data_IF_547413118887
#
_entry.id   IF_547413118887
#
_cell.length_a   1.000
_cell.length_b   1.000
_cell.length_c   1.000
_cell.angle_alpha   90.00
_cell.angle_beta   90.00
_cell.angle_gamma   90.00
#
_symmetry.space_group_name_H-M   'P 1'
#
loop_
_entity.id
_entity.type
_entity.pdbx_description
1 polymer ?
#
# COMPACT_ATOMS: atom_id res chain seq x y z
N UNK A 1 9.47 -33.38 41.73
CA UNK A 1 10.62 -33.98 40.37
C UNK A 1 9.45 -33.54 39.56
N UNK A 2 8.72 -32.37 39.81
CA UNK A 2 7.66 -31.87 38.36
C UNK A 2 7.85 -30.15 38.39
N UNK A 3 8.67 -29.66 39.21
CA UNK A 3 8.80 -28.40 38.95
C UNK A 3 10.13 -28.15 37.52
N UNK A 4 11.00 -29.15 37.45
CA UNK A 4 12.26 -28.99 36.33
C UNK A 4 11.22 -29.32 35.04
N UNK A 5 9.94 -30.50 34.61
CA UNK A 5 9.49 -30.11 34.02
C UNK A 5 8.64 -28.99 33.64
N UNK A 6 7.91 -28.26 34.49
CA UNK A 6 7.22 -27.04 34.41
C UNK A 6 8.50 -25.97 33.71
N UNK A 7 9.16 -25.57 34.11
CA UNK A 7 10.42 -24.84 33.25
C UNK A 7 10.58 -25.03 32.23
N UNK A 8 10.97 -26.42 31.68
CA UNK A 8 11.36 -26.73 30.28
C UNK A 8 10.37 -26.51 29.18
N UNK A 9 9.14 -26.93 29.32
CA UNK A 9 8.43 -26.58 28.88
C UNK A 9 7.83 -24.74 28.50
N UNK A 10 7.76 -24.10 29.36
CA UNK A 10 7.70 -22.66 29.46
C UNK A 10 8.92 -21.91 28.26
N UNK A 11 10.07 -22.42 28.89
CA UNK A 11 11.23 -22.26 28.14
C UNK A 11 11.47 -22.17 26.49
N UNK A 12 10.69 -23.39 26.25
CA UNK A 12 10.26 -24.06 25.06
C UNK A 12 9.14 -23.17 24.06
N UNK A 13 8.37 -22.84 25.14
CA UNK A 13 7.17 -21.84 24.11
C UNK A 13 7.64 -20.69 23.83
N UNK A 14 8.74 -19.91 24.82
CA UNK A 14 8.97 -18.47 24.58
C UNK A 14 10.06 -18.57 23.87
N UNK A 15 10.91 -19.84 23.45
CA UNK A 15 11.96 -20.06 22.19
C UNK A 15 11.31 -19.85 20.95
N UNK A 16 10.38 -20.70 20.64
CA UNK A 16 9.40 -21.04 20.00
C UNK A 16 8.41 -19.69 19.22
N UNK A 17 7.99 -18.90 20.23
CA UNK A 17 7.22 -17.39 19.91
C UNK A 17 8.44 -16.53 19.52
N UNK A 18 9.65 -16.61 19.95
CA UNK A 18 10.62 -15.67 19.31
C UNK A 18 10.99 -15.91 17.93
N UNK A 19 11.24 -17.25 17.82
CA UNK A 19 11.99 -18.01 16.36
C UNK A 19 10.79 -17.17 15.64
N UNK A 20 9.37 -17.67 15.69
CA UNK A 20 8.51 -16.60 14.88
C UNK A 20 8.30 -15.67 14.73
N UNK A 21 8.23 -14.45 15.46
CA UNK A 21 8.21 -13.20 15.53
C UNK A 21 9.81 -12.48 15.05
N UNK A 22 10.95 -13.85 14.69
CA UNK A 22 12.60 -13.31 14.14
C UNK A 22 12.16 -13.56 12.70
N UNK A 23 11.50 -14.91 12.18
CA UNK A 23 11.11 -15.28 11.05
C UNK A 23 10.23 -13.90 10.21
N UNK A 24 9.26 -13.72 10.77
CA UNK A 24 8.18 -12.51 10.48
C UNK A 24 9.13 -10.97 10.26
N UNK A 25 9.81 -10.85 11.22
CA UNK A 25 10.85 -9.34 10.46
C UNK A 25 11.56 -9.71 9.53
N UNK A 26 12.30 -10.58 8.99
CA UNK A 26 13.23 -10.72 7.81
C UNK A 26 11.94 -10.46 6.77
N UNK A 27 10.90 -11.30 6.64
CA UNK A 27 10.21 -11.30 5.48
C UNK A 27 9.63 -9.80 5.04
N UNK A 28 9.03 -9.17 6.14
CA UNK A 28 9.02 -7.23 6.43
C UNK A 28 9.75 -6.63 5.26
N UNK A 29 11.29 -6.77 6.18
CA UNK A 29 12.30 -6.03 5.63
C UNK A 29 12.58 -6.41 4.30
N UNK A 30 12.55 -8.11 3.72
CA UNK A 30 12.67 -8.03 2.19
C UNK A 30 11.66 -7.44 1.47
N UNK A 31 10.35 -7.72 1.97
CA UNK A 31 9.22 -6.66 1.09
C UNK A 31 9.55 -5.42 0.80
N UNK A 32 9.87 -4.58 2.00
CA UNK A 32 10.54 -3.39 1.94
C UNK A 32 11.76 -2.91 0.89
N UNK A 33 12.45 -3.10 0.69
CA UNK A 33 13.29 -3.88 -0.17
C UNK A 33 13.06 -3.77 -1.78
N UNK A 34 12.49 -5.10 -1.69
CA UNK A 34 11.71 -5.33 -3.29
C UNK A 34 10.56 -4.08 -3.59
N UNK A 35 10.03 -3.37 -2.52
CA UNK A 35 8.94 -1.59 -3.13
C UNK A 35 9.71 -1.02 -3.29
N UNK A 36 10.93 -0.62 -2.35
CA UNK A 36 11.85 0.21 -2.52
C UNK A 36 12.37 0.14 -3.82
N UNK A 37 12.71 -1.01 -4.63
CA UNK A 37 13.71 -1.02 -5.49
C UNK A 37 12.75 -0.85 -6.63
N UNK A 38 11.43 -1.49 -6.94
CA UNK A 38 10.17 -1.67 -7.65
C UNK A 38 9.83 0.65 -7.61
N UNK A 39 9.72 0.63 -6.74
CA UNK A 39 9.70 2.22 -6.55
C UNK A 39 10.80 3.21 -7.43
N UNK A 40 12.58 2.84 -7.45
CA UNK A 40 13.28 3.65 -7.89
C UNK A 40 13.19 2.99 -9.12
N UNK A 41 12.41 1.94 -9.52
CA UNK A 41 12.65 2.09 -10.57
C UNK A 41 12.18 3.13 -11.82
N UNK A 42 10.70 2.71 -11.14
CA UNK A 42 9.37 3.47 -12.05
C UNK A 42 9.89 5.02 -11.96
N UNK A 43 10.44 5.70 -10.52
CA UNK A 43 11.29 6.86 -10.79
C UNK A 43 12.12 7.40 -11.85
N UNK A 44 12.97 6.65 -11.22
CA UNK A 44 14.08 6.59 -12.43
C UNK A 44 14.18 6.23 -13.74
N UNK A 45 13.11 5.89 -14.23
CA UNK A 45 12.32 5.95 -15.63
C UNK A 45 11.90 7.08 -16.26
N UNK A 46 11.12 7.68 -14.88
CA UNK A 46 10.70 9.09 -15.43
C UNK A 46 11.47 9.88 -15.43
N UNK A 47 12.36 10.07 -14.81
CA UNK A 47 13.37 11.20 -14.60
C UNK A 47 14.27 10.91 -16.20
N UNK A 48 14.52 9.73 -16.30
CA UNK A 48 15.62 9.20 -17.51
C UNK A 48 14.50 9.74 -19.04
N UNK A 49 13.35 9.63 -18.65
CA UNK A 49 12.21 9.72 -20.00
C UNK A 49 12.23 11.63 -20.15
N UNK A 50 12.38 12.41 -19.32
CA UNK A 50 12.30 13.44 -18.96
C UNK A 50 13.70 14.75 -19.16
N UNK A 51 14.62 13.56 -19.29
CA UNK A 51 16.29 13.88 -19.47
C UNK A 51 17.30 14.50 -18.17
N UNK A 52 16.27 14.15 -17.00
CA UNK A 52 17.06 14.65 -16.06
C UNK A 52 17.74 13.55 -15.21
N UNK A 53 19.02 13.15 -16.51
CA UNK A 53 19.98 12.18 -15.71
C UNK A 53 20.48 11.82 -14.50
N UNK A 54 20.78 13.00 -14.22
CA UNK A 54 21.13 13.32 -12.53
C UNK A 54 20.60 12.85 -11.82
N UNK A 55 19.37 13.08 -11.77
CA UNK A 55 18.34 12.90 -10.61
C UNK A 55 17.97 11.10 -10.90
N UNK A 56 17.86 10.68 -12.32
CA UNK A 56 18.09 8.81 -12.46
C UNK A 56 19.01 8.60 -11.75
N UNK A 57 20.19 8.79 -11.62
CA UNK A 57 21.39 8.21 -11.10
C UNK A 57 21.38 8.50 -9.87
N UNK A 58 20.85 9.61 -8.99
CA UNK A 58 20.60 9.45 -7.83
C UNK A 58 19.63 8.09 -7.27
N UNK A 59 18.78 8.46 -7.67
CA UNK A 59 17.52 7.19 -7.24
C UNK A 59 17.90 5.96 -6.98
N UNK A 60 18.54 5.71 -8.79
CA UNK A 60 18.78 4.41 -9.03
C UNK A 60 19.91 4.08 -8.35
N UNK A 61 21.13 4.63 -8.04
CA UNK A 61 21.97 4.69 -6.65
C UNK A 61 21.58 4.07 -5.63
N UNK A 62 20.60 4.70 -4.68
CA UNK A 62 20.45 4.80 -3.28
C UNK A 62 19.76 3.52 -3.13
N UNK A 63 19.04 2.63 -4.54
CA UNK A 63 18.58 1.32 -4.17
C UNK A 63 19.63 0.16 -4.63
N UNK A 64 20.63 0.33 -5.58
CA UNK A 64 21.69 -0.73 -6.06
C UNK A 64 21.76 -1.64 -5.30
N UNK A 65 22.22 -1.40 -3.58
CA UNK A 65 22.80 -2.13 -2.75
C UNK A 65 21.21 -3.57 -2.39
N UNK A 66 20.05 -3.29 -3.25
CA UNK A 66 18.64 -3.96 -2.96
C UNK A 66 18.04 -4.58 -3.93
N UNK A 67 18.83 -4.38 -5.06
CA UNK A 67 18.58 -4.81 -6.38
C UNK A 67 18.46 -5.98 -6.72
N UNK A 68 19.13 -7.38 -6.09
CA UNK A 68 19.17 -8.62 -6.20
C UNK A 68 20.01 -9.37 -7.28
N UNK A 69 20.43 -8.20 -8.36
CA UNK A 69 20.53 -8.25 -9.90
C UNK A 69 19.78 -8.04 -11.07
N UNK A 70 18.43 -7.00 -10.62
CA UNK A 70 18.02 -7.09 -11.76
C UNK A 70 18.20 -6.23 -13.30
N UNK A 71 18.51 -7.19 -13.87
CA UNK A 71 18.77 -7.26 -15.23
C UNK A 71 18.77 -5.48 -15.88
N UNK A 72 17.17 -5.20 -15.57
CA UNK A 72 16.57 -4.18 -16.77
C UNK A 72 16.79 -2.89 -15.48
N UNK A 73 17.31 -2.84 -14.01
CA UNK A 73 17.51 -1.71 -13.24
C UNK A 73 18.64 -1.21 -13.69
N UNK A 74 19.74 -2.46 -13.78
CA UNK A 74 21.39 -2.15 -14.32
C UNK A 74 21.51 -1.51 -15.61
N UNK A 75 20.84 -2.27 -16.46
CA UNK A 75 20.51 -1.45 -17.67
C UNK A 75 20.35 -0.03 -17.75
N UNK A 76 18.94 0.21 -17.36
CA UNK A 76 18.36 1.53 -16.72
C UNK A 76 19.68 2.52 -15.93
N UNK A 77 20.04 2.12 -15.39
CA UNK A 77 21.26 2.76 -14.70
C UNK A 77 22.54 3.11 -15.29
N UNK A 78 22.93 1.91 -16.24
CA UNK A 78 23.98 2.45 -17.59
C UNK A 78 23.47 3.22 -18.14
N UNK A 79 22.41 3.19 -18.93
CA UNK A 79 21.79 4.34 -20.28
C UNK A 79 21.86 5.66 -19.11
N UNK A 80 21.57 5.83 -17.75
CA UNK A 80 21.68 7.21 -16.81
C UNK A 80 22.74 7.56 -16.45
N UNK A 81 23.97 6.65 -16.33
CA UNK A 81 25.60 7.46 -16.51
C UNK A 81 25.74 8.13 -17.84
N UNK A 82 25.01 7.10 -19.32
CA UNK A 82 25.64 7.49 -20.16
C UNK A 82 25.24 8.75 -20.96
N UNK A 83 23.48 9.17 -19.92
CA UNK A 83 23.20 10.47 -20.38
C UNK A 83 23.66 11.54 -19.49
N UNK A 84 24.22 11.15 -18.01
CA UNK A 84 24.75 12.15 -17.19
C UNK A 84 26.01 12.48 -17.26
N UNK A 85 26.96 11.43 -17.96
CA UNK A 85 28.62 11.88 -18.69
C UNK A 85 28.18 12.81 -19.77
N UNK A 86 27.46 12.42 -20.80
CA UNK A 86 26.91 13.73 -21.65
C UNK A 86 26.64 15.05 -21.36
N UNK A 87 25.64 14.93 -20.03
CA UNK A 87 25.57 16.30 -19.89
C UNK A 87 26.52 16.96 -18.39
N UNK A 88 27.56 16.16 -18.29
CA UNK A 88 28.88 16.73 -17.49
C UNK A 88 29.75 16.99 -19.02
N UNK A 89 29.66 16.23 -20.23
CA UNK A 89 30.56 16.67 -21.29
C UNK A 89 30.44 18.19 -21.51
N UNK A 90 28.96 18.85 -21.70
CA UNK A 90 28.34 19.48 -22.01
C UNK A 90 28.85 20.91 -20.90
N UNK A 91 29.03 20.80 -19.36
CA UNK A 91 29.39 21.62 -18.40
C UNK A 91 30.80 21.64 -18.49
N UNK A 92 31.53 20.96 -18.68
CA UNK A 92 33.21 20.80 -18.72
C UNK A 92 33.63 20.23 -17.70
N UNK A 93 32.76 19.60 -17.10
CA UNK A 93 32.95 18.76 -15.18
C UNK A 93 34.39 17.66 -15.52
N UNK A 94 35.63 17.55 -16.35
CA UNK A 94 36.29 16.49 -16.48
C UNK A 94 36.25 15.51 -15.08
N UNK A 95 36.42 16.01 -13.97
CA UNK A 95 37.01 14.84 -13.35
C UNK A 95 35.70 14.35 -12.49
N UNK A 96 34.36 15.07 -12.76
CA UNK A 96 33.06 14.02 -12.35
C UNK A 96 33.00 12.70 -13.78
N UNK A 97 33.78 13.13 -14.83
CA UNK A 97 32.94 12.19 -15.85
C UNK A 97 33.88 10.77 -15.70
N UNK A 98 35.67 11.36 -15.29
CA UNK A 98 36.13 10.11 -14.88
C UNK A 98 35.45 9.33 -13.83
N UNK A 99 35.04 9.21 -13.00
CA UNK A 99 34.17 8.21 -11.54
C UNK A 99 32.99 8.04 -12.39
N UNK A 100 32.35 8.56 -12.85
CA UNK A 100 30.89 7.90 -13.78
C UNK A 100 31.36 6.93 -15.07
N UNK A 101 32.84 7.53 -15.65
CA UNK A 101 32.92 5.93 -16.69
C UNK A 101 33.76 5.04 -15.93
N UNK A 102 34.38 5.10 -14.99
CA UNK A 102 35.03 4.06 -13.97
C UNK A 102 33.61 3.20 -13.54
N UNK A 103 32.55 3.95 -13.11
CA UNK A 103 31.55 3.13 -12.65
C UNK A 103 30.76 1.88 -13.82
N UNK A 104 31.19 3.08 -14.88
CA UNK A 104 30.09 2.10 -16.01
C UNK A 104 30.95 0.92 -16.41
N UNK A 105 32.12 1.13 -16.28
CA UNK A 105 33.22 0.40 -16.87
C UNK A 105 32.66 -1.22 -15.70
N UNK A 106 32.47 -0.95 -14.30
CA UNK A 106 32.53 -1.98 -13.75
C UNK A 106 31.36 -2.57 -13.93
N UNK A 107 30.33 -1.59 -14.61
CA UNK A 107 28.65 -2.07 -14.43
C UNK A 107 28.40 -3.37 -15.43
N UNK A 108 29.24 -2.77 -16.74
CA UNK A 108 29.68 -3.40 -18.21
C UNK A 108 30.57 -4.85 -18.04
N UNK A 109 31.42 -4.85 -17.37
CA UNK A 109 31.69 -6.09 -16.72
C UNK A 109 30.71 -6.98 -16.21
N UNK A 110 29.72 -6.49 -15.29
CA UNK A 110 28.68 -7.20 -14.55
C UNK A 110 28.13 -7.52 -15.48
N UNK A 111 27.23 -6.64 -16.13
CA UNK A 111 26.26 -7.10 -17.27
C UNK A 111 26.83 -8.30 -18.45
N UNK A 112 28.06 -8.12 -18.56
CA UNK A 112 28.47 -9.15 -19.73
C UNK A 112 28.62 -10.20 -18.58
N UNK A 113 29.11 -10.40 -17.65
CA UNK A 113 29.06 -11.84 -16.88
C UNK A 113 27.98 -12.44 -16.43
N UNK A 114 27.14 -11.74 -15.98
CA UNK A 114 25.90 -11.90 -16.26
C UNK A 114 25.22 -12.92 -17.61
N UNK A 115 25.64 -12.31 -18.51
CA UNK A 115 25.35 -13.11 -19.98
C UNK A 115 26.11 -14.02 -19.79
N UNK A 116 26.92 -14.39 -19.67
CA UNK A 116 28.12 -15.24 -19.83
C UNK A 116 27.63 -16.94 -18.61
N UNK A 117 26.58 -16.51 -17.53
CA UNK A 117 26.22 -17.76 -16.32
C UNK A 117 24.97 -18.18 -16.85
N UNK A 118 24.22 -17.98 -17.71
CA UNK A 118 23.19 -18.36 -17.86
C UNK A 118 22.97 -19.94 -19.24
N UNK A 119 24.13 -20.72 -19.10
CA UNK A 119 23.78 -22.10 -19.47
C UNK A 119 22.45 -22.62 -19.61
N UNK A 120 21.41 -22.33 -20.44
CA UNK A 120 20.17 -23.13 -20.62
C UNK A 120 20.02 -23.61 -22.14
N UNK A 121 20.64 -24.77 -22.87
CA UNK A 121 20.91 -25.28 -23.81
C UNK A 121 19.44 -24.80 -25.17
N UNK A 122 20.43 -24.40 -25.98
CA UNK A 122 19.42 -23.98 -27.49
C UNK A 122 18.66 -25.05 -27.98
N UNK A 123 17.45 -24.70 -28.15
CA UNK A 123 16.52 -25.30 -28.90
C UNK A 123 16.11 -24.88 -30.41
N UNK A 124 16.81 -25.55 -31.22
CA UNK A 124 16.74 -25.61 -32.43
C UNK A 124 15.70 -24.82 -33.35
N UNK A 125 15.84 -24.00 -34.19
CA UNK A 125 15.35 -23.38 -35.35
C UNK A 125 15.79 -23.92 -36.39
N UNK A 126 15.10 -24.81 -37.32
CA UNK A 126 15.22 -24.93 -38.42
C UNK A 126 15.87 -24.02 -39.85
N UNK A 127 16.51 -23.77 -40.62
CA UNK A 127 17.24 -22.59 -41.68
C UNK A 127 16.35 -23.01 -42.85
N UNK A 128 15.86 -21.83 -43.52
CA UNK A 128 17.00 -21.40 -44.49
C UNK A 128 16.65 -22.14 -46.26
N UNK A 129 16.83 -21.16 -47.23
CA UNK A 129 17.66 -19.84 -47.61
C UNK A 129 16.14 -19.08 -49.06
N UNK A 130 16.90 -17.79 -49.93
CA UNK A 130 16.81 -16.88 -49.82
C UNK A 130 16.44 -15.80 -50.70
N UNK A 131 16.79 -14.90 -50.59
CA UNK A 131 16.33 -13.85 -51.76
C UNK A 131 17.00 -12.11 -51.62
N UNK A 132 18.27 -12.22 -52.56
CA UNK A 132 18.62 -10.67 -52.59
C UNK A 132 17.97 -9.67 -53.08
N UNK A 133 18.26 -8.23 -52.40
CA UNK A 133 18.34 -7.34 -53.77
C UNK A 133 18.67 -5.57 -52.88
N UNK A 134 19.61 -5.06 -53.15
CA UNK A 134 20.29 -3.38 -53.23
C UNK A 134 19.08 -2.82 -52.64
N UNK A 135 20.40 -1.81 -51.72
CA UNK A 135 19.69 -0.23 -51.58
C UNK A 135 20.08 0.31 -52.93
N UNK A 136 19.54 1.29 -52.94
CA UNK A 136 20.71 3.02 -52.76
C UNK A 136 19.67 4.01 -51.63
N UNK A 137 20.72 4.47 -51.22
CA UNK A 137 20.43 6.37 -50.42
C UNK A 137 20.22 7.02 -51.62
N UNK A 138 19.00 8.28 -51.58
CA UNK A 138 19.39 9.37 -52.00
C UNK A 138 18.70 10.64 -51.36
N UNK A 139 19.11 11.92 -50.41
CA UNK A 139 19.00 13.34 -50.55
C UNK A 139 17.41 13.75 -50.36
N UNK A 140 17.55 14.76 -50.10
CA UNK A 140 17.48 16.18 -50.01
C UNK A 140 17.13 16.86 -48.67
N UNK A 141 18.22 17.69 -48.47
CA UNK A 141 17.82 18.67 -47.09
C UNK A 141 16.80 19.85 -47.77
N UNK A 142 16.80 20.66 -46.45
CA UNK A 142 16.69 22.38 -46.19
C UNK A 142 15.18 22.47 -46.62
N UNK A 143 14.33 23.51 -45.40
CA UNK A 143 14.14 24.47 -45.62
C UNK A 143 14.36 25.25 -44.24
N UNK A 144 15.46 25.98 -44.13
CA UNK A 144 15.40 27.41 -43.08
C UNK A 144 13.98 28.41 -43.28
N UNK A 145 13.57 28.79 -42.15
CA UNK A 145 13.50 30.16 -41.76
C UNK A 145 12.64 30.98 -41.26
N UNK A 146 12.55 31.17 -40.09
CA UNK A 146 13.04 32.59 -39.59
C UNK A 146 13.04 33.13 -38.18
N UNK A 147 13.62 33.18 -37.54
CA UNK A 147 13.27 34.75 -36.56
C UNK A 147 14.47 34.70 -35.66
N UNK A 148 15.51 36.38 -35.80
CA UNK A 148 16.33 36.42 -35.06
C UNK A 148 15.94 36.96 -34.03
N UNK A 149 16.27 37.11 -32.82
CA UNK A 149 16.00 37.73 -31.62
C UNK A 149 16.29 39.45 -31.76
N UNK A 150 16.11 39.61 -30.42
CA UNK A 150 17.18 40.89 -30.06
C UNK A 150 17.85 40.88 -28.77
N UNK A 151 19.35 40.30 -28.41
CA UNK A 151 19.92 40.63 -27.27
C UNK A 151 19.34 41.47 -26.12
N UNK A 152 19.38 41.42 -24.92
CA UNK A 152 19.53 42.79 -24.24
C UNK A 152 20.96 42.02 -22.77
N UNK A 153 21.99 42.58 -23.37
CA UNK A 153 22.95 42.50 -22.37
C UNK A 153 23.01 43.20 -21.33
N UNK A 154 22.90 42.42 -19.75
CA UNK A 154 23.05 43.14 -18.70
C UNK A 154 24.85 42.30 -18.23
N UNK A 155 25.14 43.17 -18.12
CA UNK A 155 26.24 42.91 -17.50
C UNK A 155 26.49 42.90 -16.03
N UNK A 156 26.85 41.71 -15.78
CA UNK A 156 27.01 41.31 -14.00
C UNK A 156 28.76 41.78 -13.45
N UNK A 157 29.02 42.38 -13.21
CA UNK A 157 30.32 42.65 -12.23
C UNK A 157 30.61 41.75 -11.48
N UNK A 158 31.69 41.04 -11.07
CA UNK A 158 32.78 40.41 -10.65
C UNK A 158 33.07 41.22 -9.55
N UNK A 159 32.90 40.56 -8.32
CA UNK A 159 33.72 41.19 -7.25
C UNK A 159 34.85 40.20 -6.72
N UNK A 160 35.70 40.09 -6.15
CA UNK A 160 37.05 39.51 -5.72
C UNK A 160 36.98 38.68 -4.72
N UNK A 161 37.10 37.43 -5.13
CA UNK A 161 37.93 36.43 -3.49
C UNK A 161 38.81 36.89 -3.01
N UNK A 162 38.22 36.90 -1.40
CA UNK A 162 39.22 36.78 -0.69
C UNK A 162 38.67 37.18 0.83
N UNK A 163 37.98 36.26 1.14
CA UNK A 163 37.98 35.90 3.15
C UNK A 163 37.80 34.68 3.69
N UNK A 164 38.84 34.56 5.16
CA UNK A 164 38.55 33.14 5.62
C UNK A 164 37.22 32.65 6.05
N UNK A 165 37.42 31.22 5.54
CA UNK A 165 36.15 30.41 5.74
C UNK A 165 36.55 29.88 7.14
N UNK A 166 35.94 30.68 7.94
CA UNK A 166 35.12 29.65 9.62
C UNK A 166 34.60 28.75 9.01
N UNK A 167 35.19 27.38 9.19
CA UNK A 167 34.23 26.49 8.75
C UNK A 167 33.34 26.16 9.87
N UNK A 168 33.08 26.29 10.37
CA UNK A 168 31.70 25.60 11.42
C UNK A 168 31.60 24.31 10.99
N UNK A 169 31.62 23.40 11.43
CA UNK A 169 31.37 21.67 11.32
C UNK A 169 29.60 22.13 12.13
N UNK A 170 28.45 22.67 10.82
CA UNK A 170 27.28 22.20 11.39
C UNK A 170 26.98 20.99 11.06
N UNK A 171 27.35 19.93 12.54
CA UNK A 171 26.65 18.73 12.27
C UNK A 171 25.31 18.97 12.77
N UNK A 172 24.40 18.13 12.00
CA UNK A 172 22.79 18.06 11.78
C UNK A 172 22.36 19.13 11.06
N UNK A 173 22.19 18.61 10.05
CA UNK A 173 20.42 18.59 9.37
C UNK A 173 19.63 18.17 9.51
N UNK A 174 19.08 18.54 10.69
CA UNK A 174 18.14 18.39 11.29
C UNK A 174 16.93 18.85 10.75
N UNK A 175 16.15 17.69 10.16
CA UNK A 175 15.11 17.63 9.56
C UNK A 175 13.75 18.92 9.70
N UNK A 176 13.85 19.43 11.40
CA UNK A 176 13.14 20.16 11.68
C UNK A 176 14.09 21.93 11.95
N UNK A 177 14.67 21.93 11.28
CA UNK A 177 15.29 23.33 11.26
C UNK A 177 14.43 24.43 10.55
N UNK A 178 13.56 25.26 11.01
CA UNK A 178 12.53 26.24 10.49
C UNK A 178 13.01 26.56 9.15
N UNK A 179 14.08 27.29 9.29
CA UNK A 179 14.86 28.15 7.72
C UNK A 179 15.24 26.83 6.64
N UNK A 180 15.08 25.53 7.17
CA UNK A 180 15.86 24.86 5.86
C UNK A 180 15.05 25.28 4.62
N UNK A 181 16.35 25.23 3.78
CA UNK A 181 15.29 25.09 2.23
C UNK A 181 14.70 23.99 1.73
N UNK A 182 14.56 22.78 2.43
CA UNK A 182 13.77 22.26 1.94
C UNK A 182 12.36 21.82 2.78
N UNK A 183 12.02 22.58 4.21
CA UNK A 183 10.75 23.53 4.25
C UNK A 183 10.18 24.34 3.60
N UNK A 184 10.68 25.58 3.12
CA UNK A 184 10.77 26.28 1.88
C UNK A 184 9.75 25.96 0.61
N UNK A 185 10.74 24.73 0.65
CA UNK A 185 10.56 24.19 -0.93
C UNK A 185 8.74 23.28 -0.65
N UNK A 186 9.15 22.50 0.29
CA UNK A 186 7.70 21.75 0.72
C UNK A 186 6.20 22.41 0.41
N UNK A 187 6.83 23.62 1.39
CA UNK A 187 5.96 25.12 1.25
C UNK A 187 4.97 25.63 0.19
N UNK A 188 6.01 25.34 -0.79
CA UNK A 188 5.61 25.80 -2.27
C UNK A 188 5.21 25.15 -2.88
N UNK A 189 5.56 23.61 -2.82
CA UNK A 189 5.27 22.35 -3.89
C UNK A 189 3.94 22.23 -2.93
N UNK A 190 3.11 22.35 -1.66
CA UNK A 190 2.12 22.21 -0.86
C UNK A 190 1.16 23.17 -1.71
N UNK A 191 1.29 24.23 -1.67
CA UNK A 191 0.53 25.49 -2.19
C UNK A 191 0.97 25.38 -4.07
N UNK A 192 1.72 24.63 -4.41
CA UNK A 192 1.33 24.50 -5.94
C UNK A 192 -0.04 23.13 -6.07
N UNK A 193 -0.26 22.71 -4.86
CA UNK A 193 -0.73 21.19 -5.49
C UNK A 193 -2.08 22.23 -4.80
N UNK A 194 -2.73 22.55 -3.98
CA UNK A 194 -3.53 23.54 -3.68
C UNK A 194 -4.31 24.31 -4.82
N UNK A 195 -3.22 24.71 -5.50
CA UNK A 195 -3.72 25.82 -6.65
C UNK A 195 -4.47 24.44 -7.76
N UNK A 196 -3.78 23.39 -7.79
CA UNK A 196 -4.18 22.41 -8.91
C UNK A 196 -5.70 21.96 -8.51
N UNK A 197 -5.67 21.48 -7.18
CA UNK A 197 -7.25 20.95 -6.72
C UNK A 197 -8.03 21.99 -6.51
N UNK A 198 -8.14 23.10 -6.68
CA UNK A 198 -9.18 24.12 -6.70
C UNK A 198 -9.30 24.60 -7.80
N UNK A 199 -8.80 24.40 -8.95
CA UNK A 199 -8.96 24.16 -10.44
C UNK A 199 -10.24 23.13 -11.04
N UNK A 200 -9.32 21.72 -10.16
CA UNK A 200 -9.81 20.35 -10.47
C UNK A 200 -11.44 20.54 -9.67
N UNK A 201 -11.52 21.00 -8.59
CA UNK A 201 -12.51 21.65 -8.07
C UNK A 201 -13.35 22.16 -8.61
N UNK A 202 -13.18 23.47 -9.37
CA UNK A 202 -14.10 24.02 -9.81
C UNK A 202 -14.55 23.24 -11.23
N UNK A 203 -13.42 22.66 -12.01
CA UNK A 203 -13.57 22.05 -13.28
C UNK A 203 -14.73 20.48 -12.50
N UNK A 204 -15.48 20.10 -11.60
CA UNK A 204 -15.71 19.10 -10.95
C UNK A 204 -15.34 18.04 -10.95
N UNK A 205 -14.19 17.78 -10.87
CA UNK A 205 -13.53 16.89 -11.46
C UNK A 205 -13.04 16.33 -9.81
N UNK A 206 -13.64 15.68 -8.71
CA UNK A 206 -14.01 15.78 -7.62
C UNK A 206 -13.27 15.13 -7.17
N UNK A 207 -12.49 13.62 -7.40
CA UNK A 207 -11.88 13.03 -7.04
C UNK A 207 -10.70 13.25 -7.44
N UNK A 208 -10.47 13.51 -8.53
CA UNK A 208 -9.08 14.06 -8.43
C UNK A 208 -8.66 15.07 -7.50
N UNK A 209 -9.53 16.22 -7.69
CA UNK A 209 -9.43 17.20 -6.36
C UNK A 209 -8.76 16.71 -5.26
N UNK A 210 -9.47 15.84 -4.77
CA UNK A 210 -9.53 14.96 -3.22
C UNK A 210 -8.48 14.47 -2.89
N UNK A 211 -7.31 13.92 -4.28
CA UNK A 211 -6.12 13.43 -3.85
C UNK A 211 -4.89 14.44 -4.40
N UNK A 212 -4.99 15.57 -4.75
CA UNK A 212 -4.37 16.69 -4.60
C UNK A 212 -4.17 17.38 -3.75
N UNK A 213 -5.57 17.31 -2.91
CA UNK A 213 -5.99 17.99 -1.50
C UNK A 213 -5.04 17.23 -0.45
N UNK A 214 -5.20 15.69 -0.42
CA UNK A 214 -4.37 15.21 0.46
C UNK A 214 -2.78 15.06 -0.07
N UNK A 215 -2.49 15.03 -0.98
CA UNK A 215 -0.94 15.75 -1.32
C UNK A 215 -0.76 16.79 -0.76
N UNK A 216 -1.28 17.98 -0.77
CA UNK A 216 -1.17 19.08 -0.40
C UNK A 216 -0.96 18.88 1.57
N UNK A 217 -1.89 18.61 2.04
CA UNK A 217 -2.51 18.35 3.16
C UNK A 217 -0.93 17.39 3.99
N UNK A 218 -0.60 16.39 3.35
CA UNK A 218 0.62 15.54 3.58
C UNK A 218 1.95 16.62 3.69
N UNK A 219 1.78 17.32 2.62
CA UNK A 219 2.95 18.42 2.51
C UNK A 219 3.27 18.94 3.46
N UNK A 220 1.99 19.91 3.68
CA UNK A 220 2.29 21.13 4.67
C UNK A 220 0.71 21.12 5.24
N UNK A 221 0.36 20.62 6.04
CA UNK A 221 -1.05 20.85 6.90
C UNK A 221 -1.61 22.60 6.56
N UNK A 222 -0.56 23.43 7.49
CA UNK A 222 -1.03 24.88 7.23
C UNK A 222 -1.49 25.90 6.26
N UNK A 223 -1.13 25.28 4.95
CA UNK A 223 -1.49 25.98 3.57
C UNK A 223 -3.12 25.68 3.65
N UNK A 224 -3.77 24.68 4.07
CA UNK A 224 -5.29 24.37 3.57
C UNK A 224 -6.10 25.37 4.34
N UNK A 225 -6.67 25.93 6.01
CA UNK A 225 -7.37 26.61 6.40
C UNK A 225 -8.49 26.62 5.69
N UNK A 226 -8.66 26.91 4.32
CA UNK A 226 -9.71 27.59 3.59
C UNK A 226 -10.47 26.92 2.87
N UNK A 227 -9.81 25.48 2.59
CA UNK A 227 -10.03 24.46 1.66
C UNK A 227 -9.98 22.96 2.48
N UNK A 228 -10.29 23.11 3.52
CA UNK A 228 -10.75 21.93 4.29
C UNK A 228 -11.81 21.12 3.92
N UNK A 229 -13.30 22.60 3.64
CA UNK A 229 -14.47 22.26 3.42
C UNK A 229 -14.72 21.30 2.34
N UNK A 230 -13.87 21.97 1.13
CA UNK A 230 -13.45 21.57 -0.50
C UNK A 230 -13.50 19.94 -0.46
N UNK A 231 -12.55 19.73 0.71
CA UNK A 231 -11.54 18.63 0.87
C UNK A 231 -12.46 17.52 0.95
N UNK A 232 -13.42 18.00 2.39
CA UNK A 232 -14.16 17.32 2.98
C UNK A 232 -15.18 17.07 2.16
N UNK A 233 -15.72 17.93 1.53
CA UNK A 233 -16.53 17.80 0.33
C UNK A 233 -15.93 16.70 -0.82
N UNK A 234 -15.09 16.63 -1.32
CA UNK A 234 -14.92 15.69 -2.13
C UNK A 234 -14.43 14.29 -1.83
N UNK A 235 -14.11 14.17 -0.40
CA UNK A 235 -13.65 13.01 0.35
C UNK A 235 -15.64 12.35 0.23
N UNK A 236 -16.46 13.07 1.54
CA UNK A 236 -17.92 12.81 1.18
C UNK A 236 -18.61 12.23 -0.43
N UNK A 237 -18.44 12.40 -1.76
CA UNK A 237 -18.43 12.81 -3.13
C UNK A 237 -18.37 11.65 -3.61
N UNK A 238 -16.71 11.02 -3.17
CA UNK A 238 -16.24 9.93 -3.78
C UNK A 238 -17.13 8.61 -2.96
N UNK A 239 -17.61 8.91 -1.70
CA UNK A 239 -18.14 7.99 -0.83
C UNK A 239 -19.48 7.50 -1.06
N UNK A 240 -19.69 8.36 -2.08
CA UNK A 240 -21.41 8.47 -2.70
C UNK A 240 -21.24 7.50 -4.06
N UNK A 241 -20.37 8.27 -4.69
CA UNK A 241 -19.82 7.70 -6.23
C UNK A 241 -19.86 6.27 -5.67
N UNK A 242 -18.96 6.01 -5.00
CA UNK A 242 -18.41 4.40 -4.61
C UNK A 242 -19.78 3.96 -3.92
N UNK A 243 -20.43 4.07 -3.12
CA UNK A 243 -21.69 3.63 -3.02
C UNK A 243 -22.73 3.72 -4.41
N UNK A 244 -22.83 4.40 -5.28
CA UNK A 244 -23.63 4.25 -6.53
C UNK A 244 -22.97 3.53 -7.55
N UNK A 245 -21.87 3.37 -7.60
CA UNK A 245 -21.30 2.00 -8.20
C UNK A 245 -21.09 0.86 -7.78
N UNK A 246 -21.40 0.68 -6.41
CA UNK A 246 -21.46 -0.68 -5.59
C UNK A 246 -22.57 -1.03 -5.63
N UNK A 247 -23.88 -0.55 -6.41
CA UNK A 247 -25.12 -0.86 -6.15
C UNK A 247 -25.73 -1.59 -5.55
N UNK A 248 -25.03 -3.06 -5.47
CA UNK A 248 -25.70 -4.40 -4.78
C UNK A 248 -24.73 -5.44 -3.93
N UNK A 249 -23.70 -4.98 -3.76
CA UNK A 249 -22.78 -6.37 -3.86
C UNK A 249 -22.09 -6.41 -1.84
N UNK A 250 -21.52 -5.31 -1.26
CA UNK A 250 -21.17 -5.07 -0.14
C UNK A 250 -20.94 -3.68 0.44
N UNK A 251 -21.58 -3.55 1.64
CA UNK A 251 -20.99 -2.31 2.06
C UNK A 251 -19.47 -1.99 2.91
N UNK A 252 -18.95 -1.32 2.76
CA UNK A 252 -17.70 -1.28 2.96
C UNK A 252 -17.92 -0.43 4.36
N UNK A 253 -17.16 -1.01 5.32
CA UNK A 253 -17.24 -0.25 7.17
C UNK A 253 -16.52 0.72 6.86
N UNK A 254 -15.26 0.88 5.92
CA UNK A 254 -14.75 2.03 6.08
C UNK A 254 -15.28 3.21 5.82
N UNK A 255 -16.53 3.51 4.57
CA UNK A 255 -17.39 4.46 4.24
C UNK A 255 -17.76 5.45 5.54
N UNK A 256 -18.51 4.89 6.91
CA UNK A 256 -19.16 5.47 7.84
C UNK A 256 -17.38 5.67 8.62
N UNK A 257 -16.27 5.21 8.73
CA UNK A 257 -15.55 6.12 9.50
C UNK A 257 -15.00 7.12 8.45
N UNK A 258 -14.70 6.99 7.01
CA UNK A 258 -14.32 8.41 6.39
C UNK A 258 -15.44 9.81 6.64
N UNK A 259 -16.73 8.79 5.81
CA UNK A 259 -18.00 10.36 6.77
C UNK A 259 -17.69 10.90 7.85
N UNK A 260 -17.02 10.12 9.23
CA UNK A 260 -17.22 10.54 10.22
C UNK A 260 -15.92 11.71 10.47
N UNK A 261 -14.90 11.30 9.71
CA UNK A 261 -13.51 12.19 9.51
C UNK A 261 -13.96 13.32 8.80
N UNK A 262 -14.33 13.09 7.57
CA UNK A 262 -15.00 14.32 6.67
C UNK A 262 -16.05 15.12 7.52
N UNK A 263 -16.63 14.41 8.12
CA UNK A 263 -17.84 15.72 9.29
C UNK A 263 -16.70 16.92 10.65
N UNK A 264 -15.56 15.94 11.04
CA UNK A 264 -15.11 16.44 12.15
C UNK A 264 -14.25 17.43 11.43
N UNK A 265 -13.86 17.55 10.00
CA UNK A 265 -12.94 18.54 9.41
C UNK A 265 -13.61 19.82 8.96
N UNK A 266 -14.89 19.29 8.52
CA UNK A 266 -15.92 20.39 7.80
C UNK A 266 -17.25 20.58 8.58
N UNK A 267 -17.60 21.36 10.14
CA UNK A 267 -18.92 21.04 10.37
C UNK A 267 -19.95 21.83 9.30
N UNK A 268 -20.11 22.12 8.71
CA UNK A 268 -20.92 22.45 7.84
C UNK A 268 -21.83 22.09 7.51
N UNK A 269 -21.18 21.04 6.78
CA UNK A 269 -21.36 19.62 6.03
C UNK A 269 -22.22 18.35 7.10
N UNK A 270 -22.24 18.74 8.30
CA UNK A 270 -22.99 17.58 8.87
C UNK A 270 -24.54 17.33 8.66
N UNK A 271 -25.21 18.07 8.26
CA UNK A 271 -26.51 17.87 7.62
C UNK A 271 -26.18 17.03 6.52
N UNK A 272 -25.76 16.87 5.49
CA UNK A 272 -25.03 15.60 4.28
C UNK A 272 -24.67 14.89 4.80
N UNK A 273 -23.67 14.77 5.91
CA UNK A 273 -23.29 13.36 6.42
C UNK A 273 -23.99 12.44 7.23
N UNK A 274 -24.65 13.38 7.63
CA UNK A 274 -25.77 12.71 8.37
C UNK A 274 -26.50 12.19 7.94
N UNK A 275 -27.56 12.74 6.31
CA UNK A 275 -28.21 12.02 5.88
C UNK A 275 -27.69 10.57 4.72
N UNK A 276 -26.01 10.93 4.48
CA UNK A 276 -25.35 9.10 4.21
C UNK A 276 -25.30 8.05 4.78
N UNK A 277 -24.96 8.72 6.64
CA UNK A 277 -25.05 7.79 7.70
C UNK A 277 -26.16 6.68 7.64
N UNK A 278 -27.51 7.53 7.31
CA UNK A 278 -29.28 7.11 8.09
C UNK A 278 -28.99 6.27 6.51
N UNK A 279 -28.50 7.36 5.04
CA UNK A 279 -28.84 6.00 4.03
C UNK A 279 -27.74 4.13 3.62
N UNK A 280 -26.48 4.66 4.43
CA UNK A 280 -26.07 3.53 4.58
C UNK A 280 -26.57 2.52 5.93
N UNK A 281 -26.79 3.05 7.02
CA UNK A 281 -27.99 2.10 7.67
C UNK A 281 -29.00 1.75 7.15
N UNK A 282 -29.79 2.34 6.42
CA UNK A 282 -31.42 1.67 5.58
C UNK A 282 -30.51 0.88 4.92
N UNK A 283 -29.11 0.86 4.01
CA UNK A 283 -29.08 0.11 2.88
C UNK A 283 -28.60 -1.34 3.82
N UNK A 284 -27.63 -1.19 5.08
CA UNK A 284 -27.96 -2.13 6.32
C UNK A 284 -28.90 -2.94 6.22
N UNK A 285 -29.82 -2.53 6.78
CA UNK A 285 -31.38 -2.86 7.09
C UNK A 285 -31.74 -3.74 5.76
N UNK A 286 -31.82 -3.12 4.88
CA UNK A 286 -32.10 -3.63 3.59
C UNK A 286 -31.00 -5.11 2.99
N UNK A 287 -29.81 -4.84 3.17
CA UNK A 287 -29.08 -6.19 2.70
C UNK A 287 -29.10 -7.39 4.22
N UNK A 288 -29.67 -6.59 5.16
CA UNK A 288 -29.85 -8.11 6.05
C UNK A 288 -30.73 -8.29 6.32
N UNK A 289 -32.10 -8.01 5.20
CA UNK A 289 -33.76 -8.20 5.28
C UNK A 289 -33.60 -9.06 3.41
N UNK A 290 -32.71 -8.32 2.64
CA UNK A 290 -33.14 -9.21 1.42
C UNK A 290 -31.71 -10.09 1.44
N UNK A 291 -31.67 -10.54 2.20
CA UNK A 291 -30.73 -11.66 2.50
C UNK A 291 -31.99 -13.14 2.88
N UNK A 292 -32.82 -13.63 2.44
CA UNK A 292 -33.28 -14.87 2.08
C UNK A 292 -32.23 -15.84 2.65
N UNK A 293 -31.88 -16.21 4.14
CA UNK A 293 -30.82 -17.27 4.88
C UNK A 293 -29.75 -16.30 5.74
N UNK A 294 -30.14 -15.30 5.28
CA UNK A 294 -29.40 -15.73 7.43
C UNK A 294 -30.99 -15.84 7.88
N UNK A 295 -30.55 -17.27 8.85
CA UNK A 295 -31.24 -17.18 9.56
C UNK A 295 -31.14 -15.77 10.96
N UNK A 296 -32.29 -15.10 10.60
CA UNK A 296 -32.58 -14.46 11.69
C UNK A 296 -32.13 -15.30 12.61
N UNK A 297 -32.13 -15.11 13.79
CA UNK A 297 -31.53 -16.19 14.65
C UNK A 297 -32.95 -17.03 15.54
N UNK A 298 -33.51 -18.43 14.69
CA UNK A 298 -34.29 -18.57 14.67
C UNK A 298 -34.88 -19.12 15.68
N UNK A 299 -35.20 -18.70 16.50
CA UNK A 299 -35.28 -18.72 18.27
C UNK A 299 -34.71 -19.76 18.65
N UNK A 300 -33.42 -20.44 18.71
CA UNK A 300 -33.20 -21.09 19.03
C UNK A 300 -33.63 -21.58 20.59
N UNK A 301 -34.78 -22.46 20.20
CA UNK A 301 -35.35 -22.65 21.34
C UNK A 301 -34.83 -23.72 22.34
N UNK A 302 -34.08 -23.41 23.44
CA UNK A 302 -33.30 -23.72 24.07
C UNK A 302 -34.44 -24.57 25.38
N UNK A 303 -34.14 -25.74 25.26
CA UNK A 303 -34.87 -26.44 26.34
C UNK A 303 -34.06 -26.75 27.19
N UNK A 304 -34.58 -26.23 28.51
CA UNK A 304 -33.78 -26.14 29.72
C UNK A 304 -34.66 -27.57 30.71
N UNK A 305 -33.87 -28.52 31.12
CA UNK A 305 -33.98 -29.49 31.84
C UNK A 305 -33.31 -29.57 33.09
N UNK A 306 -33.89 -29.93 34.39
CA UNK A 306 -32.81 -30.09 34.85
C UNK A 306 -33.60 -30.56 36.46
N UNK A 307 -32.96 -31.52 37.36
CA UNK A 307 -31.53 -31.81 37.52
C UNK A 307 -31.69 -33.48 37.00
N UNK A 308 -30.31 -34.14 36.51
CA UNK A 308 -30.29 -35.16 35.99
C UNK A 308 -29.87 -35.85 37.28
N UNK A 309 -29.58 -37.37 37.19
CA UNK A 309 -28.73 -37.98 37.95
C UNK A 309 -27.39 -37.79 38.20
N UNK A 310 -26.56 -36.90 39.03
CA UNK A 310 -25.66 -36.52 39.61
C UNK A 310 -25.39 -35.34 39.31
N UNK A 311 -26.46 -34.04 39.62
CA UNK A 311 -26.71 -32.55 39.76
C UNK A 311 -26.07 -32.28 38.06
N UNK A 312 -26.17 -33.23 36.95
CA UNK A 312 -25.92 -32.46 35.82
C UNK A 312 -27.34 -31.60 35.54
N UNK A 313 -27.22 -30.59 33.97
CA UNK A 313 -28.53 -29.98 33.85
C UNK A 313 -27.83 -30.12 31.96
N UNK A 314 -28.97 -29.99 32.14
CA UNK A 314 -29.31 -30.74 30.43
C UNK A 314 -30.04 -29.05 29.46
N UNK A 315 -29.15 -28.69 28.97
CA UNK A 315 -29.91 -27.31 27.99
C UNK A 315 -30.16 -28.39 26.47
N UNK A 316 -31.04 -28.45 25.73
CA UNK A 316 -31.37 -29.05 24.57
C UNK A 316 -31.93 -28.70 23.06
N UNK A 317 -31.37 -28.37 22.16
CA UNK A 317 -31.46 -27.97 20.92
C UNK A 317 -32.05 -29.26 20.08
N UNK A 318 -33.01 -28.57 18.74
CA UNK A 318 -33.26 -29.33 17.75
C UNK A 318 -31.79 -30.38 17.16
N UNK A 319 -30.80 -29.93 17.63
CA UNK A 319 -29.25 -30.83 17.01
C UNK A 319 -28.07 -31.28 17.87
N UNK A 320 -28.35 -30.32 18.97
CA UNK A 320 -27.40 -30.65 20.42
C UNK A 320 -28.22 -30.79 21.59
N UNK A 321 -27.47 -31.41 22.23
CA UNK A 321 -27.46 -32.10 23.88
C UNK A 321 -26.23 -31.20 24.57
N UNK A 322 -26.52 -30.29 25.15
CA UNK A 322 -25.16 -29.68 26.24
C UNK A 322 -25.72 -30.26 27.71
N UNK A 323 -25.00 -31.15 28.35
CA UNK A 323 -24.37 -31.18 29.66
C UNK A 323 -23.58 -30.57 30.45
N UNK A 324 -24.53 -30.09 31.23
CA UNK A 324 -23.26 -28.72 32.38
C UNK A 324 -23.63 -28.64 33.81
N UNK A 325 -22.75 -28.48 34.54
CA UNK A 325 -22.71 -28.16 35.98
C UNK A 325 -22.59 -26.09 36.06
N UNK A 326 -22.95 -25.73 34.50
CA UNK A 326 -22.81 -23.93 35.00
C UNK A 326 -24.07 -23.79 35.02
N UNK A 327 -23.95 -21.95 34.97
CA UNK A 327 -25.20 -21.54 34.87
C UNK A 327 -25.96 -21.70 33.57
N UNK A 328 -27.18 -21.49 33.52
CA UNK A 328 -28.33 -21.75 32.36
C UNK A 328 -28.02 -20.98 31.00
N UNK A 329 -27.68 -19.60 31.55
CA UNK A 329 -26.84 -18.66 30.57
C UNK A 329 -25.94 -19.17 29.36
N UNK A 330 -24.90 -19.32 30.10
CA UNK A 330 -23.54 -20.14 29.74
C UNK A 330 -23.88 -21.04 28.81
N UNK A 331 -24.70 -21.97 29.23
CA UNK A 331 -24.86 -23.43 28.26
C UNK A 331 -25.75 -22.98 27.49
N UNK A 332 -27.22 -21.91 27.29
CA UNK A 332 -27.38 -21.37 26.57
C UNK A 332 -26.78 -21.17 25.04
N UNK A 333 -25.84 -20.16 25.39
CA UNK A 333 -24.74 -19.41 24.77
C UNK A 333 -24.07 -20.88 23.88
N UNK A 334 -23.46 -21.65 24.57
CA UNK A 334 -23.19 -22.60 23.92
C UNK A 334 -24.02 -23.48 22.80
N UNK A 335 -24.98 -23.60 23.50
CA UNK A 335 -26.23 -24.47 22.70
C UNK A 335 -26.21 -23.71 21.45
N UNK A 336 -26.65 -22.52 21.05
CA UNK A 336 -26.55 -21.67 20.09
C UNK A 336 -25.58 -21.37 19.26
N UNK A 337 -24.32 -21.50 19.72
CA UNK A 337 -23.11 -20.98 18.96
C UNK A 337 -23.02 -22.67 18.37
N UNK A 338 -23.01 -23.57 19.14
CA UNK A 338 -22.96 -24.79 18.58
C UNK A 338 -23.73 -25.14 17.03
N UNK A 339 -25.11 -24.55 17.17
CA UNK A 339 -26.46 -24.66 16.16
C UNK A 339 -25.32 -23.81 14.58
N UNK A 340 -25.37 -22.33 15.53
CA UNK A 340 -25.06 -21.26 14.15
C UNK A 340 -23.62 -22.12 13.71
N UNK A 341 -22.59 -22.48 14.68
CA UNK A 341 -21.08 -23.32 14.03
C UNK A 341 -21.88 -24.10 12.71
N UNK A 342 -23.02 -25.01 12.83
CA UNK A 342 -23.52 -26.03 12.11
C UNK A 342 -23.97 -25.44 10.56
N UNK A 343 -25.01 -24.42 11.14
CA UNK A 343 -25.38 -23.37 10.12
C UNK A 343 -24.38 -23.04 9.01
N UNK A 344 -23.60 -22.61 9.58
CA UNK A 344 -22.43 -21.57 8.98
C UNK A 344 -21.66 -22.33 8.17
N UNK A 345 -21.13 -23.87 8.65
CA UNK A 345 -20.39 -24.79 8.22
C UNK A 345 -21.34 -25.51 7.08
N UNK A 346 -22.00 -25.92 7.50
CA UNK A 346 -23.48 -26.22 6.22
C UNK A 346 -23.58 -25.75 5.04
N UNK A 347 -23.31 -24.32 5.10
CA UNK A 347 -23.45 -23.08 4.14
C UNK A 347 -21.97 -23.34 3.32
N UNK A 348 -21.07 -23.11 4.13
CA UNK A 348 -19.90 -22.76 3.51
C UNK A 348 -19.50 -24.52 2.82
N UNK A 349 -19.86 -24.94 3.27
CA UNK A 349 -19.38 -26.45 2.62
C UNK A 349 -20.48 -27.50 2.05
N UNK A 350 -21.56 -26.91 1.75
CA UNK A 350 -22.56 -28.12 1.19
C UNK A 350 -23.17 -26.76 0.41
N UNK A 351 -23.20 -25.57 0.76
CA UNK A 351 -24.34 -24.52 -0.09
C UNK A 351 -25.94 -24.54 0.64
N UNK A 352 -26.06 -25.46 1.09
CA UNK A 352 -27.20 -25.38 2.02
C UNK A 352 -27.11 -26.19 3.33
N UNK A 353 -27.97 -25.92 4.04
CA UNK A 353 -28.29 -26.34 5.95
C UNK A 353 -29.14 -28.03 5.21
N UNK A 354 -28.64 -29.22 6.34
CA UNK A 354 -29.20 -30.20 5.67
C UNK A 354 -30.35 -30.71 6.51
N UNK A 355 -30.81 -31.44 6.56
CA UNK A 355 -31.56 -32.65 7.95
C UNK A 355 -30.84 -31.95 9.13
N UNK A 356 -32.05 -32.41 10.94
CA UNK A 356 -31.38 -32.16 11.50
C UNK A 356 -30.52 -33.76 11.91
N UNK A 357 -29.82 -33.09 12.94
CA UNK A 357 -29.24 -34.26 13.02
C UNK A 357 -29.38 -35.25 13.82
N UNK A 358 -29.27 -36.78 12.95
CA UNK A 358 -29.63 -37.77 14.64
C UNK A 358 -28.40 -39.03 13.87
N UNK A 359 -28.00 -39.03 15.01
CA UNK A 359 -28.66 -39.13 16.34
C UNK A 359 -27.73 -37.47 16.72
N UNK A 360 -28.40 -37.42 17.31
CA UNK A 360 -27.93 -35.87 17.99
C UNK A 360 -27.22 -35.40 18.78
N UNK A 361 -26.14 -34.47 18.58
CA UNK A 361 -24.78 -34.42 19.01
C UNK A 361 -24.57 -34.46 20.64
N UNK A 362 -23.68 -34.53 21.34
CA UNK A 362 -23.75 -33.86 23.02
C UNK A 362 -22.60 -33.94 22.98
N UNK A 363 -22.47 -32.24 23.95
CA UNK A 363 -21.73 -31.72 24.74
C UNK A 363 -21.51 -31.57 26.21
N UNK A 364 -20.79 -31.81 26.94
CA UNK A 364 -20.15 -32.05 27.93
C UNK A 364 -19.44 -30.92 28.39
N UNK A 365 -19.90 -29.94 29.25
CA UNK A 365 -18.86 -29.10 29.65
C UNK A 365 -18.79 -29.38 31.22
N UNK A 366 -17.81 -29.49 31.60
CA UNK A 366 -16.75 -29.57 32.60
C UNK A 366 -16.60 -28.16 33.39
N UNK A 367 -16.81 -27.93 34.99
CA UNK A 367 -16.46 -26.72 35.44
C UNK A 367 -14.81 -26.67 35.54
N UNK A 368 -14.38 -27.52 35.53
CA UNK A 368 -12.55 -27.56 35.61
C UNK A 368 -12.16 -28.24 34.68
N UNK A 369 -10.75 -28.26 33.93
CA UNK A 369 -9.70 -28.91 32.94
C UNK A 369 -9.19 -30.11 33.87
N UNK A 370 -9.56 -30.84 34.85
CA UNK A 370 -9.17 -31.85 35.53
C UNK A 370 -9.87 -32.56 35.72
N UNK A 371 -11.24 -32.29 34.73
CA UNK A 371 -12.24 -33.87 35.14
C UNK A 371 -12.27 -35.12 33.67
N UNK A 372 -11.17 -34.25 32.85
CA UNK A 372 -11.36 -35.20 31.51
C UNK A 372 -10.59 -36.40 31.75
#
# INVERSE_FOLDING_TARGET
>A
MNTSKLMLTACISVALFFAQLLLAADTDAKFQKILAVQKALLEGQDHFKKGNYQAAVFILEAQIASIDGNKEYLQLLHNAYQGHIRDLQAKGLTEEISKYEKRLQILDSGITQSAKSGTVAPVSTPAVPPASVTAPASVIASALSKFVAPTKVVEQPKIAQDAPKVRGKIEDANEDNPFSFTNTQRYHDARLRLDQAEKEFAGKNFRLASKLYEESYRLEPKVMPQSVERWAYCRLYSVVEAMNQKQNAKLDPQWENEIRVSLSMAPQLQSFGNTLLANIDQRKQEIGATNPVQPSAAVVEVKHTGPYQGNWYLAETKNFRVWHHLNQADATQVAKSSEACRVEAAMKWFGAVGNDWTPICEIYLHPTAQEI
#
